data_IF_387589601368
#
_entry.id   IF_387589601368
#
_cell.length_a   1.000
_cell.length_b   1.000
_cell.length_c   1.000
_cell.angle_alpha   90.00
_cell.angle_beta   90.00
_cell.angle_gamma   90.00
#
_symmetry.space_group_name_H-M   'P 1'
#
loop_
_entity.id
_entity.type
_entity.pdbx_description
1 polymer ?
#
# COMPACT_ATOMS: atom_id res chain seq x y z
N UNK A 1 1.25 6.95 27.35
CA UNK A 1 1.75 6.97 26.46
C UNK A 1 0.36 7.95 25.38
N UNK A 2 1.19 8.89 24.74
CA UNK A 2 -0.02 9.76 23.48
C UNK A 2 -0.57 10.98 24.67
N UNK A 3 -0.24 11.14 25.77
CA UNK A 3 -0.76 12.06 26.84
C UNK A 3 -0.04 13.46 25.98
N UNK A 4 -1.04 14.89 26.46
CA UNK A 4 -0.11 15.63 26.05
C UNK A 4 0.36 16.67 27.41
N UNK A 5 1.02 16.89 27.55
CA UNK A 5 1.24 17.59 29.04
C UNK A 5 2.64 19.46 28.48
N UNK A 6 2.46 20.14 29.81
CA UNK A 6 2.63 20.97 29.84
C UNK A 6 4.13 21.31 29.66
N UNK A 7 4.52 21.59 28.67
CA UNK A 7 6.08 22.32 29.06
C UNK A 7 6.40 23.06 30.17
N UNK A 8 6.03 23.63 31.04
CA UNK A 8 6.32 24.87 31.54
C UNK A 8 6.94 24.44 33.07
N UNK A 9 6.82 23.03 33.08
CA UNK A 9 7.62 22.56 34.21
C UNK A 9 9.22 21.75 34.38
N UNK A 10 9.72 21.91 32.87
CA UNK A 10 10.55 21.39 32.34
C UNK A 10 11.87 22.70 32.43
N UNK A 11 11.42 24.00 32.23
CA UNK A 11 12.21 25.12 32.50
C UNK A 11 11.71 26.25 31.92
N UNK A 12 12.24 27.20 32.10
CA UNK A 12 11.52 28.80 31.18
C UNK A 12 11.46 28.83 29.44
N UNK A 13 12.62 27.74 28.92
CA UNK A 13 12.70 27.85 27.73
C UNK A 13 11.43 26.94 27.15
N UNK A 14 10.63 25.96 27.81
CA UNK A 14 9.37 25.41 27.44
C UNK A 14 8.59 26.25 27.77
N UNK A 15 8.43 27.23 28.00
CA UNK A 15 6.92 27.68 28.71
C UNK A 15 6.15 27.72 27.44
N UNK A 16 4.35 27.86 27.74
CA UNK A 16 4.17 27.52 26.96
C UNK A 16 3.72 26.68 25.66
N UNK A 17 4.71 25.78 25.81
CA UNK A 17 4.78 24.92 24.94
C UNK A 17 4.23 23.37 25.30
N UNK A 18 3.76 22.94 24.29
CA UNK A 18 2.62 21.39 24.75
C UNK A 18 3.23 20.06 23.86
N UNK A 19 3.67 19.52 24.94
CA UNK A 19 3.98 17.97 24.34
C UNK A 19 3.56 16.62 24.40
N UNK A 20 3.76 16.66 23.22
CA UNK A 20 3.03 14.89 22.87
C UNK A 20 4.22 13.90 23.50
N UNK A 21 3.73 13.08 24.35
CA UNK A 21 5.06 11.82 25.27
C UNK A 21 4.24 10.67 24.06
N UNK A 22 5.66 10.96 23.01
CA UNK A 22 5.37 9.74 21.47
C UNK A 22 6.02 7.94 22.20
N UNK A 23 6.83 8.21 22.96
CA UNK A 23 7.98 6.96 23.70
C UNK A 23 8.50 7.39 24.94
N UNK A 24 9.22 6.05 24.66
CA UNK A 24 10.44 6.19 25.65
C UNK A 24 11.12 4.85 25.81
N UNK A 25 12.10 4.57 26.27
CA UNK A 25 13.07 3.56 26.77
C UNK A 25 13.69 3.49 28.25
N UNK A 26 13.29 2.20 28.76
CA UNK A 26 13.92 2.36 30.11
C UNK A 26 15.38 2.19 29.69
N UNK A 27 15.94 2.00 30.96
CA UNK A 27 17.59 2.16 31.84
C UNK A 27 17.92 0.92 30.63
N UNK A 28 17.89 0.00 30.92
CA UNK A 28 18.37 -0.99 30.38
C UNK A 28 17.87 -1.38 28.38
N UNK A 29 17.12 -0.44 27.79
CA UNK A 29 16.70 -0.15 26.73
C UNK A 29 15.87 -0.65 26.13
N UNK A 30 15.14 -1.03 26.75
CA UNK A 30 13.18 -1.70 26.50
C UNK A 30 12.53 -0.61 25.85
N UNK A 31 12.56 -0.75 25.13
CA UNK A 31 11.12 0.19 24.56
C UNK A 31 9.45 0.70 24.92
N UNK A 32 8.79 1.15 25.14
CA UNK A 32 7.55 1.22 25.60
C UNK A 32 6.82 1.05 24.83
N UNK A 33 5.72 0.50 24.59
CA UNK A 33 5.00 -0.09 23.93
C UNK A 33 3.27 0.59 24.76
N UNK A 34 2.66 1.02 23.59
CA UNK A 34 1.33 1.60 23.81
C UNK A 34 0.33 0.63 24.21
N UNK A 35 -0.65 0.92 24.88
CA UNK A 35 -1.47 -0.34 25.23
C UNK A 35 -1.44 -1.41 26.51
N UNK A 36 0.04 -1.10 26.55
CA UNK A 36 0.18 -1.99 28.24
C UNK A 36 -0.07 -0.78 29.16
N UNK A 37 -1.02 -1.30 30.14
CA UNK A 37 -1.28 -0.05 30.73
C UNK A 37 -0.40 -0.33 32.51
N UNK A 38 0.71 -0.50 32.55
CA UNK A 38 1.71 -0.80 33.65
C UNK A 38 2.91 -0.12 33.37
N UNK A 39 3.46 0.35 34.83
CA UNK A 39 4.75 0.80 34.68
C UNK A 39 5.57 -0.11 34.95
N UNK A 40 5.80 -1.40 34.52
CA UNK A 40 6.84 -2.17 34.65
C UNK A 40 7.33 -2.59 33.36
N UNK A 41 7.78 -4.08 33.00
CA UNK A 41 8.41 -4.75 32.18
C UNK A 41 7.07 -6.01 31.82
N UNK A 42 7.04 -6.37 30.79
CA UNK A 42 5.85 -7.02 31.04
C UNK A 42 6.77 -8.17 29.16
N UNK A 43 6.63 -9.95 29.41
CA UNK A 43 6.31 -10.31 28.57
C UNK A 43 5.34 -10.90 27.70
N UNK A 44 5.98 -10.16 26.35
CA UNK A 44 4.71 -10.79 25.51
C UNK A 44 5.14 -11.67 24.15
N UNK A 45 4.29 -12.43 24.02
CA UNK A 45 4.23 -13.23 22.40
C UNK A 45 3.94 -12.15 21.14
N UNK A 46 4.77 -11.28 21.03
CA UNK A 46 4.63 -10.23 19.60
C UNK A 46 4.43 -11.33 18.16
N UNK A 47 3.86 -11.20 17.61
CA UNK A 47 3.57 -11.55 15.82
C UNK A 47 3.98 -10.41 15.28
N UNK A 48 3.88 -10.35 13.93
CA UNK A 48 3.80 -9.62 12.70
C UNK A 48 3.10 -8.04 12.81
N UNK A 49 3.45 -6.55 13.00
CA UNK A 49 2.92 -5.50 12.80
C UNK A 49 2.71 -4.99 13.91
N UNK A 50 3.27 -5.45 15.33
CA UNK A 50 3.30 -5.26 16.77
C UNK A 50 4.22 -4.48 16.42
N UNK A 51 4.27 -3.17 17.13
CA UNK A 51 5.04 -2.46 17.68
C UNK A 51 6.53 -3.45 18.21
N UNK A 52 7.71 -2.92 18.49
CA UNK A 52 9.08 -3.22 19.45
C UNK A 52 9.64 -4.86 19.26
N UNK A 53 8.62 -5.51 17.43
CA UNK A 53 9.12 -6.61 17.11
C UNK A 53 9.39 -6.71 15.93
N UNK A 54 10.75 -7.15 15.21
CA UNK A 54 10.48 -7.61 13.81
C UNK A 54 10.63 -9.00 13.25
N UNK A 55 9.69 -9.52 12.63
CA UNK A 55 9.78 -10.70 12.78
C UNK A 55 10.55 -11.29 11.27
N UNK A 56 11.47 -11.95 11.65
CA UNK A 56 12.54 -12.82 10.55
C UNK A 56 11.91 -13.80 9.33
N UNK A 57 10.75 -14.96 9.73
CA UNK A 57 9.78 -15.29 8.89
C UNK A 57 8.53 -15.05 9.03
N UNK A 58 8.14 -15.47 7.80
CA UNK A 58 6.24 -15.28 8.18
C UNK A 58 5.62 -15.84 9.06
N UNK A 59 4.78 -15.19 9.54
CA UNK A 59 4.50 -16.24 10.56
C UNK A 59 5.05 -16.24 12.43
N UNK A 60 5.96 -15.76 12.18
CA UNK A 60 6.83 -16.32 13.20
C UNK A 60 6.25 -15.55 14.42
N UNK A 61 6.08 -15.42 15.98
CA UNK A 61 5.94 -15.22 16.90
C UNK A 61 6.67 -15.44 18.14
N UNK A 62 7.46 -14.39 18.48
CA UNK A 62 8.50 -14.14 19.29
C UNK A 62 7.97 -13.61 20.98
N UNK A 63 7.86 -14.06 21.86
CA UNK A 63 7.98 -13.47 23.58
C UNK A 63 8.99 -13.09 23.70
N UNK A 64 8.64 -11.21 23.62
CA UNK A 64 10.01 -10.50 24.22
C UNK A 64 9.40 -9.54 25.44
N UNK A 65 10.46 -9.59 26.15
CA UNK A 65 10.01 -8.08 26.98
C UNK A 65 10.07 -6.58 26.77
N UNK A 66 9.13 -6.19 27.00
CA UNK A 66 8.72 -4.78 26.25
C UNK A 66 8.32 -3.98 27.96
N UNK A 67 8.82 -2.37 27.82
CA UNK A 67 8.41 -1.50 28.56
C UNK A 67 6.60 -1.11 28.89
N UNK A 68 6.23 -1.24 29.96
CA UNK A 68 4.57 -0.45 29.93
C UNK A 68 4.34 0.58 29.57
N UNK A 69 3.58 1.54 29.53
CA UNK A 69 3.41 2.93 28.78
C UNK A 69 3.34 3.77 29.56
N UNK A 70 2.90 3.53 31.03
CA UNK A 70 3.21 4.37 32.05
C UNK A 70 4.41 4.63 32.60
N UNK A 71 4.51 6.03 32.22
CA UNK A 71 5.59 7.00 32.76
C UNK A 71 6.45 6.82 34.43
N UNK A 72 7.53 6.33 34.28
CA UNK A 72 8.16 5.70 35.74
C UNK A 72 9.75 6.17 35.99
N UNK A 73 9.89 6.37 37.47
CA UNK A 73 11.72 6.86 37.59
C UNK A 73 12.53 6.20 37.02
N UNK A 74 11.90 5.09 36.49
CA UNK A 74 12.98 3.86 35.44
C UNK A 74 13.25 3.96 34.25
N UNK A 75 12.65 4.83 33.65
CA UNK A 75 12.49 5.61 32.11
C UNK A 75 13.83 6.00 31.98
N UNK A 76 14.75 6.00 31.07
CA UNK A 76 15.99 6.47 31.20
C UNK A 76 16.32 7.72 29.76
N UNK A 77 15.17 7.33 28.70
CA UNK A 77 14.83 8.06 27.63
C UNK A 77 13.15 8.67 27.34
N UNK A 78 12.75 9.85 27.83
CA UNK A 78 11.52 9.58 27.15
C UNK A 78 11.22 10.89 25.65
N UNK A 79 10.62 10.41 24.45
CA UNK A 79 10.33 11.01 23.43
C UNK A 79 9.51 11.77 23.38
N UNK A 80 9.24 13.03 23.68
CA UNK A 80 8.55 14.05 23.38
C UNK A 80 7.68 14.88 22.02
N UNK A 81 7.07 14.96 21.34
CA UNK A 81 6.48 15.96 19.97
C UNK A 81 6.17 17.05 20.41
N UNK A 82 6.28 18.08 19.68
CA UNK A 82 5.59 19.53 20.00
C UNK A 82 4.93 19.22 19.39
N UNK A 83 3.34 19.89 20.05
CA UNK A 83 2.23 19.78 19.22
C UNK A 83 2.04 21.43 19.57
N UNK A 84 2.42 22.54 19.89
CA UNK A 84 2.16 23.37 20.13
C UNK A 84 3.04 24.61 20.07
N UNK A 85 3.36 25.16 19.59
CA UNK A 85 4.82 26.30 20.10
C UNK A 85 4.74 27.02 21.26
N UNK A 86 5.00 26.84 22.19
CA UNK A 86 5.45 28.23 23.01
C UNK A 86 6.02 29.82 22.42
N UNK A 87 6.36 30.42 23.66
CA UNK A 87 6.81 31.92 23.58
C UNK A 87 8.37 31.92 23.07
N UNK A 88 9.50 31.20 23.55
CA UNK A 88 10.68 31.23 23.31
C UNK A 88 10.91 30.58 22.25
N UNK A 89 11.64 30.31 21.09
CA UNK A 89 12.31 29.46 20.39
C UNK A 89 13.63 28.50 20.97
N UNK A 90 13.73 27.40 20.48
CA UNK A 90 14.40 26.06 21.32
C UNK A 90 15.74 26.19 20.22
N UNK A 91 16.78 26.41 20.25
CA UNK A 91 17.48 26.08 19.26
C UNK A 91 17.63 24.89 18.45
N UNK A 92 17.71 24.93 17.19
CA UNK A 92 18.35 24.06 16.34
C UNK A 92 17.27 23.30 16.06
N UNK A 93 15.79 23.30 17.27
CA UNK A 93 14.49 22.35 16.86
C UNK A 93 13.39 23.56 15.99
N UNK A 94 13.33 24.45 16.81
CA UNK A 94 12.12 25.81 16.21
C UNK A 94 12.25 26.39 14.59
N UNK A 95 14.22 26.81 14.96
CA UNK A 95 14.57 27.50 13.89
C UNK A 95 14.79 27.37 12.94
N UNK A 96 15.39 26.12 12.35
CA UNK A 96 15.89 25.37 11.63
C UNK A 96 14.54 24.66 10.33
N UNK A 97 13.97 25.40 9.31
CA UNK A 97 12.98 24.39 8.66
C UNK A 97 13.67 23.59 7.40
N UNK A 98 13.81 22.29 7.97
CA UNK A 98 13.69 21.16 7.09
C UNK A 98 13.19 20.72 5.44
N UNK A 99 13.74 21.19 4.35
CA UNK A 99 12.95 20.70 3.27
C UNK A 99 12.42 19.21 3.02
N UNK A 100 11.79 19.10 2.70
CA UNK A 100 10.92 17.83 2.46
C UNK A 100 12.04 17.26 1.24
N UNK A 101 12.62 16.32 1.23
CA UNK A 101 13.74 15.61 0.45
C UNK A 101 13.13 14.84 -0.80
N UNK A 102 12.37 14.35 -0.49
CA UNK A 102 11.31 13.58 -1.66
C UNK A 102 10.03 14.25 -1.74
N UNK A 103 9.83 14.30 -2.99
CA UNK A 103 8.20 14.81 -3.75
C UNK A 103 7.56 13.19 -3.68
N UNK A 104 6.12 13.59 -4.13
CA UNK A 104 5.17 12.31 -4.61
C UNK A 104 5.93 12.22 -5.73
N UNK A 105 5.65 10.55 -6.19
CA UNK A 105 5.64 9.98 -6.80
C UNK A 105 4.53 8.88 -7.80
N UNK A 106 3.28 9.09 -7.10
CA UNK A 106 2.14 8.98 -7.69
C UNK A 106 1.78 9.86 -8.71
N UNK A 107 0.84 9.86 -9.46
CA UNK A 107 0.01 10.87 -10.56
C UNK A 107 -0.98 11.49 -9.74
N UNK A 108 -1.67 10.65 -8.77
CA UNK A 108 -2.70 11.29 -7.60
C UNK A 108 -1.82 11.82 -6.57
N UNK A 109 -1.02 12.06 -6.28
CA UNK A 109 -0.53 12.09 -5.14
C UNK A 109 -0.01 13.85 -5.82
N UNK A 110 0.70 13.79 -6.99
CA UNK A 110 1.29 15.14 -7.61
C UNK A 110 0.42 15.87 -8.03
N UNK A 111 -0.90 15.58 -8.60
CA UNK A 111 -2.17 16.17 -8.67
C UNK A 111 -2.49 17.32 -7.60
N UNK A 112 -2.80 16.31 -5.89
CA UNK A 112 -3.19 16.86 -4.88
C UNK A 112 -2.20 18.28 -4.86
N UNK A 113 -0.82 17.50 -4.40
CA UNK A 113 0.26 18.65 -4.62
C UNK A 113 0.45 19.84 -4.94
N UNK A 114 -0.02 19.81 -5.88
CA UNK A 114 -0.02 21.23 -6.78
C UNK A 114 -1.34 21.87 -7.37
N UNK A 115 -2.56 21.27 -6.50
CA UNK A 115 -3.78 21.53 -6.53
C UNK A 115 -4.20 21.78 -8.48
N UNK A 116 -4.01 20.13 -8.77
CA UNK A 116 -4.17 20.19 -10.40
C UNK A 116 -5.68 19.72 -10.54
N UNK A 117 -6.28 19.92 -11.92
CA UNK A 117 -7.12 19.22 -12.01
C UNK A 117 -6.53 17.88 -12.92
N UNK A 118 -7.77 16.95 -13.84
CA UNK A 118 -7.44 15.57 -13.97
C UNK A 118 -6.82 15.06 -15.29
N UNK A 119 -7.31 16.99 -16.35
CA UNK A 119 -6.69 16.95 -17.58
C UNK A 119 -5.37 17.26 -17.77
N UNK A 120 -4.77 18.06 -16.45
CA UNK A 120 -3.56 18.36 -16.13
C UNK A 120 -2.18 17.17 -16.37
N UNK A 121 -1.62 17.17 -17.48
CA UNK A 121 -0.14 16.54 -17.85
C UNK A 121 0.49 16.98 -16.38
N UNK A 122 0.79 15.62 -15.29
CA UNK A 122 1.64 15.66 -14.16
C UNK A 122 2.93 15.13 -14.21
N UNK A 123 3.23 15.19 -15.72
CA UNK A 123 4.33 15.00 -16.19
C UNK A 123 5.86 15.99 -16.12
N UNK A 124 4.89 16.84 -16.14
CA UNK A 124 5.99 18.49 -16.17
C UNK A 124 5.89 19.32 -14.76
N UNK A 125 4.83 18.52 -13.78
CA UNK A 125 4.90 19.17 -12.58
C UNK A 125 5.84 17.94 -11.57
N UNK A 126 6.38 17.34 -11.92
CA UNK A 126 7.48 16.16 -10.96
C UNK A 126 8.30 17.06 -10.61
N UNK A 127 9.07 16.53 -9.30
CA UNK A 127 9.88 17.27 -8.35
C UNK A 127 11.00 17.29 -8.87
N UNK A 128 11.93 17.85 -9.47
CA UNK A 128 13.39 17.03 -10.07
C UNK A 128 14.39 17.74 -8.97
N UNK A 129 15.45 17.11 -8.59
CA UNK A 129 16.37 16.55 -7.78
C UNK A 129 17.65 17.50 -8.86
N UNK A 130 18.40 18.46 -8.42
CA UNK A 130 20.18 18.66 -8.57
C UNK A 130 20.61 17.47 -8.09
N UNK A 131 21.59 16.89 -9.17
CA UNK A 131 22.91 15.71 -8.33
C UNK A 131 24.05 16.19 -9.10
N UNK A 132 25.02 16.06 -8.20
CA UNK A 132 26.54 16.37 -8.32
C UNK A 132 26.59 14.96 -8.49
N UNK A 133 27.72 14.45 -9.79
CA UNK A 133 28.39 13.30 -9.83
C UNK A 133 29.85 13.14 -8.30
N UNK A 134 29.62 12.12 -7.98
CA UNK A 134 31.05 12.36 -7.31
C UNK A 134 32.27 11.94 -7.92
N UNK A 135 32.25 11.60 -8.79
CA UNK A 135 33.42 11.64 -9.66
C UNK A 135 34.06 12.94 -10.96
N UNK A 136 32.73 13.56 -10.85
CA UNK A 136 33.00 14.99 -11.35
C UNK A 136 32.00 15.84 -10.69
N UNK A 137 32.51 16.93 -9.40
CA UNK A 137 30.95 17.83 -8.96
C UNK A 137 30.81 18.76 -9.90
N UNK A 138 31.74 19.39 -11.16
CA UNK A 138 30.88 20.22 -11.55
C UNK A 138 30.23 19.88 -12.53
N UNK A 139 29.65 18.62 -13.26
CA UNK A 139 28.43 17.94 -13.51
C UNK A 139 27.54 17.68 -13.25
N UNK A 140 26.18 19.10 -13.21
CA UNK A 140 25.49 19.19 -12.51
C UNK A 140 24.25 18.36 -13.56
N UNK A 141 23.26 17.22 -12.74
CA UNK A 141 22.09 16.82 -13.19
C UNK A 141 20.88 16.47 -13.02
N UNK A 142 20.02 16.32 -13.48
CA UNK A 142 18.41 16.50 -12.84
C UNK A 142 17.90 14.95 -13.04
N UNK A 143 17.90 14.46 -11.86
CA UNK A 143 17.31 13.28 -11.21
C UNK A 143 15.56 13.44 -10.94
N UNK A 144 14.62 12.75 -11.50
CA UNK A 144 13.23 12.63 -11.44
C UNK A 144 13.05 11.47 -10.76
N UNK A 145 11.84 11.09 -10.37
CA UNK A 145 11.16 9.69 -9.80
C UNK A 145 10.61 9.41 -11.24
N UNK A 146 10.24 8.13 -11.71
CA UNK A 146 9.74 7.52 -12.89
C UNK A 146 8.14 7.65 -11.99
N UNK A 147 7.19 8.50 -12.93
CA UNK A 147 5.52 8.38 -12.34
C UNK A 147 4.66 6.90 -11.82
N UNK A 148 4.51 7.00 -10.99
CA UNK A 148 3.50 5.90 -11.01
C UNK A 148 2.00 5.76 -10.94
N UNK A 149 1.82 4.81 -11.80
CA UNK A 149 -0.35 5.25 -11.67
C UNK A 149 -0.27 6.33 -12.98
N UNK A 150 0.95 6.38 -14.12
CA UNK A 150 0.35 7.48 -14.60
C UNK A 150 -0.77 6.67 -15.73
N UNK A 151 -1.79 7.05 -16.63
CA UNK A 151 -2.41 6.32 -18.04
C UNK A 151 -1.53 6.76 -18.98
N UNK A 152 -0.94 5.81 -19.57
CA UNK A 152 -0.40 5.73 -20.70
C UNK A 152 -0.76 5.18 -21.98
N UNK A 153 -0.03 5.37 -22.91
CA UNK A 153 -1.16 5.26 -24.30
C UNK A 153 -0.71 3.46 -23.76
N UNK A 154 0.35 3.03 -23.37
CA UNK A 154 0.67 1.39 -23.46
C UNK A 154 -0.28 0.63 -22.74
N UNK A 155 -0.82 1.38 -21.64
CA UNK A 155 -1.97 0.91 -20.69
C UNK A 155 -3.35 0.64 -21.31
N UNK A 156 -3.83 2.03 -22.22
CA UNK A 156 -4.58 1.82 -22.49
C UNK A 156 -4.70 0.72 -23.68
N UNK A 157 -3.98 0.30 -24.54
CA UNK A 157 -3.43 -0.51 -25.61
C UNK A 157 -3.99 -1.77 -24.62
N UNK A 158 -3.35 -1.61 -23.56
CA UNK A 158 -3.08 -3.45 -22.73
C UNK A 158 -4.62 -3.82 -22.74
N UNK A 159 -5.12 -2.43 -22.18
CA UNK A 159 -6.59 -2.48 -21.38
C UNK A 159 -7.85 -3.05 -22.70
N UNK A 160 -7.27 -2.36 -24.39
CA UNK A 160 -8.06 -2.54 -25.16
C UNK A 160 -7.47 -3.89 -25.48
N UNK A 161 -6.49 -4.71 -25.80
CA UNK A 161 -6.23 -6.10 -26.14
C UNK A 161 -7.30 -7.07 -25.45
N UNK A 162 -6.86 -6.73 -23.26
CA UNK A 162 -8.09 -7.78 -22.77
C UNK A 162 -9.23 -7.60 -23.09
N UNK A 163 -9.80 -6.93 -23.43
CA UNK A 163 -11.22 -6.59 -23.80
C UNK A 163 -11.42 -7.18 -25.53
N UNK A 164 -10.83 -6.82 -25.89
CA UNK A 164 -10.91 -8.09 -27.52
C UNK A 164 -10.68 -9.34 -27.58
N UNK A 165 -9.81 -9.76 -26.72
CA UNK A 165 -9.52 -11.30 -26.15
C UNK A 165 -10.98 -11.84 -25.57
N UNK A 166 -11.42 -10.99 -24.33
CA UNK A 166 -12.78 -11.17 -23.96
C UNK A 166 -14.18 -11.71 -25.43
N UNK A 167 -13.62 -10.71 -26.13
CA UNK A 167 -14.72 -11.01 -27.19
C UNK A 167 -14.44 -11.79 -27.80
N UNK A 168 -13.39 -12.06 -28.57
CA UNK A 168 -13.16 -13.55 -29.62
C UNK A 168 -12.95 -14.39 -28.48
N UNK A 169 -12.97 -14.56 -27.39
CA UNK A 169 -13.67 -16.20 -26.65
C UNK A 169 -15.38 -16.39 -26.56
N UNK A 170 -16.19 -15.31 -26.22
CA UNK A 170 -17.50 -15.11 -26.47
C UNK A 170 -17.86 -15.51 -28.13
N UNK A 171 -16.86 -15.10 -29.33
CA UNK A 171 -17.66 -15.20 -30.56
C UNK A 171 -16.84 -16.97 -30.88
N UNK A 172 -15.93 -17.53 -30.34
CA UNK A 172 -15.47 -18.64 -30.13
C UNK A 172 -16.24 -19.52 -29.76
N UNK A 173 -16.55 -19.78 -28.62
CA UNK A 173 -17.84 -20.08 -28.10
C UNK A 173 -19.46 -20.27 -28.74
N UNK A 174 -19.50 -18.61 -29.22
CA UNK A 174 -20.90 -19.18 -30.09
C UNK A 174 -20.91 -19.64 -31.13
N UNK A 175 -19.68 -19.35 -31.58
CA UNK A 175 -19.60 -20.42 -33.40
C UNK A 175 -19.46 -21.91 -32.95
N UNK A 176 -19.15 -22.53 -31.69
CA UNK A 176 -18.55 -23.75 -31.43
C UNK A 176 -19.80 -24.22 -31.05
N UNK A 177 -20.71 -23.52 -30.38
CA UNK A 177 -22.45 -24.15 -30.17
C UNK A 177 -22.99 -24.04 -30.70
N UNK A 178 -23.11 -23.10 -32.32
CA UNK A 178 -23.63 -23.08 -33.54
C UNK A 178 -23.79 -24.85 -34.26
N UNK A 179 -21.54 -24.92 -34.28
CA UNK A 179 -21.17 -26.07 -35.18
C UNK A 179 -21.82 -27.35 -34.05
N UNK A 180 -22.06 -27.16 -32.78
CA UNK A 180 -22.13 -28.47 -31.92
C UNK A 180 -23.70 -28.54 -32.20
N UNK A 181 -24.41 -27.84 -32.50
CA UNK A 181 -26.12 -27.85 -32.62
C UNK A 181 -26.55 -28.51 -34.06
N UNK A 182 -25.78 -28.00 -35.16
CA UNK A 182 -25.51 -28.20 -36.43
C UNK A 182 -25.31 -29.92 -36.25
N UNK A 183 -24.29 -30.44 -35.86
CA UNK A 183 -23.80 -32.00 -35.71
C UNK A 183 -24.78 -32.74 -34.95
N UNK A 184 -25.59 -32.17 -34.19
CA UNK A 184 -26.06 -32.99 -33.11
C UNK A 184 -28.02 -33.16 -34.23
N UNK A 185 -28.20 -32.10 -35.00
CA UNK A 185 -29.43 -32.20 -35.39
C UNK A 185 -29.10 -33.01 -36.87
N UNK A 186 -27.96 -33.03 -37.26
CA UNK A 186 -27.25 -34.22 -38.12
C UNK A 186 -27.91 -35.52 -37.52
N UNK A 187 -27.03 -35.36 -36.82
CA UNK A 187 -27.04 -36.93 -35.81
C UNK A 187 -28.36 -37.23 -35.67
N UNK A 188 -29.20 -36.37 -34.83
CA UNK A 188 -30.59 -36.91 -34.56
C UNK A 188 -31.75 -37.16 -35.94
N UNK A 189 -31.13 -36.47 -37.14
CA UNK A 189 -31.88 -36.71 -38.42
C UNK A 189 -31.72 -38.10 -39.00
N UNK A 190 -30.34 -38.53 -38.80
CA UNK A 190 -29.84 -39.77 -39.43
C UNK A 190 -30.42 -40.83 -38.22
N UNK A 191 -30.19 -40.57 -37.24
CA UNK A 191 -30.84 -41.78 -36.47
C UNK A 191 -32.06 -41.96 -36.25
N UNK A 192 -33.11 -41.16 -36.79
CA UNK A 192 -34.88 -41.48 -37.13
C UNK A 192 -34.69 -42.13 -38.31
N UNK A 193 -34.05 -41.54 -39.13
CA UNK A 193 -34.08 -42.42 -40.53
C UNK A 193 -33.68 -43.68 -40.67
N UNK A 194 -32.33 -44.06 -39.53
CA UNK A 194 -32.28 -45.79 -39.10
C UNK A 194 -33.55 -46.48 -38.53
N UNK A 195 -33.90 -45.47 -36.99
CA UNK A 195 -35.09 -46.06 -36.50
C UNK A 195 -36.58 -46.08 -37.73
N UNK A 196 -36.53 -45.34 -38.88
CA UNK A 196 -37.69 -45.72 -39.25
C UNK A 196 -37.40 -46.77 -40.58
N UNK A 197 -36.05 -46.95 -41.16
CA UNK A 197 -36.08 -47.88 -41.78
C UNK A 197 -35.95 -49.48 -41.17
N UNK A 198 -35.66 -49.46 -39.78
CA UNK A 198 -35.71 -50.45 -38.75
C UNK A 198 -37.60 -50.74 -38.66
N UNK A 199 -38.23 -49.94 -38.38
CA UNK A 199 -39.62 -50.19 -38.25
C UNK A 199 -40.15 -50.38 -39.92
N UNK A 200 -39.51 -50.28 -40.65
CA UNK A 200 -40.36 -50.34 -42.15
C UNK A 200 -39.33 -51.98 -42.54
N UNK A 201 -38.41 -52.39 -42.45
CA UNK A 201 -38.00 -53.73 -42.56
C UNK A 201 -38.96 -54.60 -41.86
N UNK A 202 -39.14 -54.48 -40.60
CA UNK A 202 -39.97 -55.02 -39.84
C UNK A 202 -41.75 -55.06 -40.21
N UNK A 203 -42.13 -54.52 -40.58
CA UNK A 203 -43.41 -54.44 -41.56
C UNK A 203 -43.75 -54.90 -42.59
N UNK A 204 -42.64 -55.15 -43.15
CA UNK A 204 -42.26 -55.89 -44.35
C UNK A 204 -41.92 -57.69 -44.05
N UNK A 205 -41.32 -57.64 -43.16
CA UNK A 205 -41.26 -59.14 -42.79
C UNK A 205 -42.14 -59.65 -42.18
N UNK A 206 -43.41 -58.71 -41.56
CA UNK A 206 -44.75 -59.06 -40.93
C UNK A 206 -45.92 -59.10 -42.09
N UNK A 207 -46.15 -59.01 -42.99
CA UNK A 207 -46.36 -59.08 -44.32
C UNK A 207 -46.72 -60.12 -45.41
#
# INVERSE_FOLDING_TARGET
MSQEVSGDSLGDEFKGYIFRIAGGNDKQGFPMKQGILVPHRVRLLLSAGHSCYRPRRTGERKRKSVRGCIVGPDIAVLALVIVKQGESEIPGLTDNVLPKRLGPKRATKIRRFFNLTKEDDVTKFVVRREVTSKKNPEKKYTKAPKIQRLVTPERLQRRRHLRSLKRRRIERQKEQKTEYETLLAKHLAERKEKAAAIKASHKKAAA
#
